data_IF_718393836287
#
_entry.id   IF_718393836287
#
_cell.length_a   1.000
_cell.length_b   1.000
_cell.length_c   1.000
_cell.angle_alpha   90.00
_cell.angle_beta   90.00
_cell.angle_gamma   90.00
#
_symmetry.space_group_name_H-M   'P 1'
#
loop_
_entity.id
_entity.type
_entity.pdbx_description
1 polymer ?
#
# COMPACT_ATOMS: atom_id res chain seq x y z
N UNK A 1 -62.59 33.42 4.58
CA UNK A 1 -61.99 33.00 3.42
C UNK A 1 -60.05 33.11 3.60
N UNK A 2 -59.66 34.25 3.14
CA UNK A 2 -57.89 33.80 3.32
C UNK A 2 -57.53 33.04 4.07
N UNK A 3 -57.84 32.34 5.55
CA UNK A 3 -57.47 31.24 6.40
C UNK A 3 -57.08 29.89 5.88
N UNK A 4 -58.29 30.08 4.88
CA UNK A 4 -58.67 28.22 4.30
C UNK A 4 -57.58 27.80 3.26
N UNK A 5 -57.05 29.27 2.47
CA UNK A 5 -56.11 29.39 1.86
C UNK A 5 -54.48 29.43 1.95
N UNK A 6 -54.74 29.81 3.01
CA UNK A 6 -53.22 29.99 3.81
C UNK A 6 -53.04 28.45 4.30
N UNK A 7 -53.77 27.91 5.21
CA UNK A 7 -53.95 26.34 5.40
C UNK A 7 -52.95 25.09 4.61
N UNK A 8 -54.18 25.55 3.00
CA UNK A 8 -53.90 24.50 1.65
C UNK A 8 -52.73 24.90 1.64
N UNK A 9 -51.80 25.91 1.27
CA UNK A 9 -50.72 26.87 0.67
C UNK A 9 -49.68 26.11 2.27
N UNK A 10 -49.50 25.61 3.55
CA UNK A 10 -48.94 25.15 4.43
C UNK A 10 -48.67 23.91 3.86
N UNK A 11 -50.16 23.29 4.11
CA UNK A 11 -50.12 21.60 3.88
C UNK A 11 -49.70 21.23 2.57
N UNK A 12 -49.44 21.99 1.41
CA UNK A 12 -48.61 21.74 0.31
C UNK A 12 -47.04 22.07 0.53
N UNK A 13 -47.14 22.48 1.37
CA UNK A 13 -45.47 22.94 1.61
C UNK A 13 -44.90 21.56 2.62
N UNK A 14 -45.91 21.74 3.75
CA UNK A 14 -46.01 20.11 4.68
C UNK A 14 -45.86 19.04 3.82
N UNK A 15 -45.95 18.84 2.94
CA UNK A 15 -46.35 17.60 2.32
C UNK A 15 -45.03 17.67 1.31
N UNK A 16 -44.36 18.06 0.49
CA UNK A 16 -43.03 18.74 -0.26
C UNK A 16 -41.97 18.23 0.66
N UNK A 17 -41.99 18.43 1.73
CA UNK A 17 -41.13 18.15 2.91
C UNK A 17 -41.08 17.26 3.31
N UNK A 18 -42.30 16.97 3.76
CA UNK A 18 -42.29 15.14 3.93
C UNK A 18 -41.38 14.31 2.59
N UNK A 19 -42.17 14.59 1.63
CA UNK A 19 -41.91 13.56 0.53
C UNK A 19 -40.20 13.92 0.62
N UNK A 20 -39.27 15.18 0.79
CA UNK A 20 -38.24 15.22 0.27
C UNK A 20 -37.64 14.51 1.83
N UNK A 21 -37.87 14.50 2.75
CA UNK A 21 -37.45 13.72 4.13
C UNK A 21 -37.39 12.12 3.52
N UNK A 22 -38.65 11.70 3.21
CA UNK A 22 -38.71 10.78 2.98
C UNK A 22 -38.21 10.09 1.66
N UNK A 23 -37.14 10.89 0.81
CA UNK A 23 -36.19 10.57 -0.14
C UNK A 23 -34.76 10.19 0.60
N UNK A 24 -34.47 11.62 1.31
CA UNK A 24 -33.16 11.23 2.10
C UNK A 24 -33.34 10.26 3.07
N UNK A 25 -34.41 9.75 3.70
CA UNK A 25 -34.34 8.73 4.55
C UNK A 25 -34.08 7.32 3.77
N UNK A 26 -34.54 7.22 2.70
CA UNK A 26 -34.54 6.24 1.75
C UNK A 26 -32.96 6.17 1.25
N UNK A 27 -32.10 6.78 1.24
CA UNK A 27 -30.49 7.43 1.16
C UNK A 27 -29.93 6.19 2.21
N UNK A 28 -30.23 6.52 3.80
CA UNK A 28 -29.51 6.21 4.67
C UNK A 28 -29.13 4.45 4.58
N UNK A 29 -30.08 3.71 4.51
CA UNK A 29 -29.33 2.37 4.02
C UNK A 29 -28.60 2.16 2.93
N UNK A 30 -28.24 3.28 2.18
CA UNK A 30 -26.90 2.85 0.89
C UNK A 30 -25.95 3.50 1.12
N UNK A 31 -25.65 4.93 1.96
CA UNK A 31 -24.82 5.34 3.21
C UNK A 31 -24.12 4.33 4.07
N UNK A 32 -24.99 3.33 4.63
CA UNK A 32 -24.54 2.89 5.84
C UNK A 32 -24.12 1.33 4.86
N UNK A 33 -24.10 0.84 3.94
CA UNK A 33 -23.74 0.19 2.91
C UNK A 33 -22.20 0.27 2.73
N UNK A 34 -22.08 1.16 1.80
CA UNK A 34 -21.35 2.06 1.65
C UNK A 34 -19.98 2.32 2.93
N UNK A 35 -20.25 2.65 3.65
CA UNK A 35 -19.38 2.86 5.27
C UNK A 35 -19.36 1.09 5.60
N UNK A 36 -19.98 0.19 5.38
CA UNK A 36 -19.59 -0.68 5.76
C UNK A 36 -18.07 -1.73 4.63
N UNK A 37 -18.39 -1.49 3.19
CA UNK A 37 -17.87 -1.82 2.37
C UNK A 37 -16.35 -1.10 2.41
N UNK A 38 -16.31 0.72 2.97
CA UNK A 38 -14.76 1.13 3.32
C UNK A 38 -14.35 0.35 4.33
N UNK A 39 -14.95 0.10 5.35
CA UNK A 39 -14.23 -0.63 6.73
C UNK A 39 -13.37 -1.63 6.08
N UNK A 40 -14.29 -2.81 4.94
CA UNK A 40 -13.59 -4.10 4.71
C UNK A 40 -12.53 -3.33 3.93
N UNK A 41 -12.66 -2.31 2.64
CA UNK A 41 -11.23 -1.95 1.99
C UNK A 41 -10.12 -1.91 2.89
N UNK A 42 -10.45 -1.29 3.92
CA UNK A 42 -9.60 0.08 5.18
C UNK A 42 -8.93 -1.55 5.39
N UNK A 43 -9.63 -2.52 5.94
CA UNK A 43 -8.98 -4.10 6.30
C UNK A 43 -8.53 -4.36 5.88
N UNK A 44 -8.81 -4.98 4.07
CA UNK A 44 -8.04 -5.08 3.24
C UNK A 44 -6.33 -4.76 2.97
N UNK A 45 -6.30 -3.38 2.86
CA UNK A 45 -5.60 -2.50 2.25
C UNK A 45 -4.40 -2.52 3.14
N UNK A 46 -4.92 -3.02 5.04
CA UNK A 46 -3.62 -2.91 5.87
C UNK A 46 -3.39 -4.16 5.73
N UNK A 47 -3.97 -5.50 5.71
CA UNK A 47 -3.36 -6.39 5.31
C UNK A 47 -2.55 -6.70 4.15
N UNK A 48 -2.79 -6.20 2.41
CA UNK A 48 -2.05 -6.06 1.74
C UNK A 48 -0.46 -5.56 2.43
N UNK A 49 -0.39 -4.14 2.91
CA UNK A 49 0.51 -3.56 3.57
C UNK A 49 1.20 -4.40 4.15
N UNK A 50 0.54 -5.33 4.86
CA UNK A 50 1.71 -6.18 5.81
C UNK A 50 2.30 -7.07 4.81
N UNK A 51 2.02 -7.52 3.77
CA UNK A 51 2.09 -8.86 3.19
C UNK A 51 3.41 -8.17 2.07
N UNK A 52 3.01 -6.92 2.10
CA UNK A 52 4.57 -6.24 0.93
C UNK A 52 5.68 -6.12 1.58
N UNK A 53 5.58 -5.92 2.96
CA UNK A 53 6.69 -5.72 3.73
C UNK A 53 6.94 -6.96 4.32
N UNK A 54 6.24 -8.08 4.22
CA UNK A 54 6.91 -9.48 4.45
C UNK A 54 7.68 -9.95 3.20
N UNK A 55 7.17 -9.10 2.03
CA UNK A 55 7.53 -10.41 1.07
C UNK A 55 9.20 -9.50 1.08
N UNK A 56 9.42 -8.31 1.19
CA UNK A 56 10.64 -7.70 1.16
C UNK A 56 11.60 -7.89 2.27
N UNK A 57 11.18 -8.02 3.55
CA UNK A 57 11.87 -9.05 4.18
C UNK A 57 12.24 -10.46 3.79
N UNK A 58 11.58 -11.05 2.95
CA UNK A 58 11.73 -11.96 2.71
C UNK A 58 12.62 -12.47 1.01
N UNK A 59 12.44 -11.12 0.87
CA UNK A 59 13.78 -10.56 -0.55
C UNK A 59 15.42 -10.29 -0.31
N UNK A 60 15.25 -9.85 0.93
CA UNK A 60 16.61 -9.59 1.24
C UNK A 60 17.04 -11.14 2.01
N UNK A 61 16.35 -11.74 2.83
CA UNK A 61 16.83 -12.79 3.28
C UNK A 61 17.41 -13.95 2.09
N UNK A 62 16.52 -14.04 0.76
CA UNK A 62 16.61 -14.73 -0.28
C UNK A 62 18.40 -13.85 -0.86
N UNK A 63 17.96 -12.83 -0.89
CA UNK A 63 19.27 -12.21 -1.11
C UNK A 63 20.56 -12.61 -0.59
N UNK A 64 20.97 -12.66 0.37
CA UNK A 64 21.63 -13.19 1.64
C UNK A 64 22.03 -14.60 1.42
N UNK A 65 20.89 -15.94 1.48
CA UNK A 65 20.98 -17.01 1.34
C UNK A 65 21.39 -17.59 0.10
N UNK A 66 21.36 -16.50 -1.07
CA UNK A 66 21.93 -16.80 -2.48
C UNK A 66 23.16 -16.34 -2.54
N UNK A 67 23.56 -15.16 -1.40
CA UNK A 67 24.87 -15.06 -1.37
C UNK A 67 26.16 -16.16 -0.58
N UNK A 68 25.03 -16.56 0.61
CA UNK A 68 25.58 -17.55 1.39
C UNK A 68 26.30 -19.19 0.14
N UNK A 69 24.83 -19.16 -0.52
CA UNK A 69 25.10 -20.39 -1.42
C UNK A 69 26.17 -20.34 -2.52
N UNK A 70 26.34 -19.21 -2.90
CA UNK A 70 27.97 -19.12 -3.97
C UNK A 70 29.00 -19.19 -3.24
N UNK A 71 29.14 -18.42 -1.88
CA UNK A 71 30.62 -18.71 -1.11
C UNK A 71 30.71 -20.46 -0.69
N UNK A 72 29.88 -21.00 -0.63
CA UNK A 72 29.78 -22.18 -0.27
C UNK A 72 30.41 -23.30 -1.77
N UNK A 73 29.81 -22.86 -2.79
CA UNK A 73 29.98 -23.40 -4.46
C UNK A 73 31.62 -23.06 -4.55
N UNK A 74 31.64 -22.00 -4.04
CA UNK A 74 32.88 -21.45 -4.18
C UNK A 74 33.81 -22.25 -3.39
N UNK A 75 33.84 -22.77 -2.11
CA UNK A 75 34.45 -23.56 -1.49
C UNK A 75 34.79 -24.78 -1.82
N UNK A 76 33.73 -24.98 -2.14
CA UNK A 76 33.60 -26.51 -2.39
C UNK A 76 34.44 -26.67 -3.77
N UNK A 77 34.35 -25.83 -5.01
CA UNK A 77 34.89 -25.93 -6.27
C UNK A 77 36.49 -25.95 -5.42
N UNK A 78 37.37 -25.32 -4.74
CA UNK A 78 38.56 -25.13 -3.97
C UNK A 78 38.79 -26.51 -3.83
N UNK A 79 37.84 -27.15 -2.78
CA UNK A 79 38.00 -28.64 -2.07
C UNK A 79 38.33 -29.45 -3.52
N UNK A 80 37.51 -29.69 -4.04
CA UNK A 80 37.41 -30.69 -5.31
C UNK A 80 38.64 -30.43 -6.22
N UNK A 81 39.01 -29.15 -6.14
CA UNK A 81 40.64 -28.76 -7.43
C UNK A 81 41.67 -29.74 -6.32
N UNK A 82 41.29 -29.50 -4.83
CA UNK A 82 42.38 -29.68 -4.26
C UNK A 82 42.63 -31.22 -3.85
N UNK A 83 41.37 -31.86 -4.33
CA UNK A 83 40.74 -33.36 -3.89
C UNK A 83 41.83 -34.14 -5.44
N UNK A 84 41.69 -33.18 -6.43
CA UNK A 84 42.14 -33.50 -7.88
C UNK A 84 43.51 -33.75 -8.00
N UNK A 85 44.33 -32.57 -7.10
CA UNK A 85 45.30 -32.77 -7.18
C UNK A 85 46.41 -33.72 -5.79
N UNK A 86 45.86 -34.36 -5.14
CA UNK A 86 46.21 -35.43 -4.27
C UNK A 86 46.54 -36.67 -5.70
N UNK A 87 46.77 -36.69 -6.77
CA UNK A 87 47.15 -37.69 -7.58
C UNK A 87 48.50 -37.74 -7.48
N UNK A 88 49.46 -37.79 -6.48
CA UNK A 88 50.71 -37.96 -6.31
C UNK A 88 51.17 -38.23 -4.73
N UNK A 89 51.04 -39.05 -4.70
CA UNK A 89 51.48 -40.38 -3.47
C UNK A 89 52.49 -39.25 -2.33
N UNK A 90 51.60 -39.02 -1.35
CA UNK A 90 52.24 -38.83 -0.37
C UNK A 90 52.81 -40.62 0.35
N UNK A 91 53.50 -40.73 1.12
CA UNK A 91 54.67 -41.62 1.57
C UNK A 91 54.12 -41.85 2.83
N UNK A 92 52.54 -42.66 2.86
CA UNK A 92 51.70 -43.17 4.15
C UNK A 92 52.36 -44.01 4.95
N UNK A 93 53.51 -43.22 5.74
CA UNK A 93 54.51 -44.37 6.49
C UNK A 93 54.42 -44.06 8.18
N UNK A 94 53.63 -44.07 8.22
CA UNK A 94 53.84 -44.53 10.00
C UNK A 94 51.68 -44.55 10.51
N UNK A 95 51.34 -46.02 10.09
CA UNK A 95 51.06 -46.30 10.80
C UNK A 95 50.90 -46.67 12.82
N UNK A 96 50.79 -45.40 13.62
CA UNK A 96 50.73 -45.73 14.62
C UNK A 96 49.68 -46.32 14.82
N UNK A 97 49.67 -47.76 15.32
CA UNK A 97 48.48 -48.37 16.02
C UNK A 97 47.90 -47.91 17.30
N UNK A 98 46.76 -47.50 16.95
CA UNK A 98 46.12 -46.72 18.28
C UNK A 98 45.27 -48.21 19.23
N UNK A 99 46.18 -47.91 20.68
CA UNK A 99 45.60 -48.63 21.24
C UNK A 99 43.46 -49.07 21.90
N UNK A 100 43.62 -50.38 21.37
CA UNK A 100 41.93 -50.83 21.17
C UNK A 100 41.30 -49.99 22.67
N UNK A 101 41.79 -49.63 23.85
CA UNK A 101 41.61 -49.17 24.99
C UNK A 101 40.93 -47.63 24.51
N UNK A 102 41.30 -46.97 23.54
CA UNK A 102 40.89 -45.39 23.50
C UNK A 102 39.59 -45.58 22.39
N UNK A 103 39.34 -46.39 21.62
CA UNK A 103 38.08 -46.58 20.72
C UNK A 103 36.51 -47.12 21.99
N UNK A 104 37.28 -47.91 23.11
CA UNK A 104 36.28 -48.41 24.22
C UNK A 104 35.76 -47.03 24.79
N UNK A 105 37.15 -45.77 25.27
CA UNK A 105 36.23 -44.44 25.94
C UNK A 105 35.54 -43.89 25.18
N UNK A 106 36.02 -43.99 23.56
CA UNK A 106 35.23 -42.93 22.90
C UNK A 106 33.23 -43.32 22.51
N UNK A 107 32.98 -45.09 22.65
CA UNK A 107 32.18 -45.38 22.47
C UNK A 107 31.42 -45.29 23.65
N UNK A 108 31.94 -45.29 24.92
CA UNK A 108 30.94 -45.51 26.17
C UNK A 108 30.73 -43.59 26.36
N UNK A 109 31.52 -42.48 25.78
CA UNK A 109 31.14 -41.27 25.57
C UNK A 109 29.96 -40.88 24.77
N UNK A 110 29.76 -41.48 23.22
CA UNK A 110 28.97 -41.33 22.18
C UNK A 110 27.88 -41.89 22.59
N UNK A 111 27.28 -43.33 23.36
CA UNK A 111 26.36 -43.88 24.23
C UNK A 111 25.64 -43.11 25.14
N UNK A 112 25.91 -42.19 25.84
CA UNK A 112 25.60 -41.65 26.48
C UNK A 112 24.30 -40.06 26.61
N UNK A 113 23.23 -40.68 25.93
CA UNK A 113 22.35 -39.56 25.31
C UNK A 113 22.23 -38.45 26.79
N UNK A 114 21.94 -37.14 26.70
CA UNK A 114 21.38 -36.36 28.19
C UNK A 114 20.27 -36.94 28.13
N UNK A 115 20.13 -37.42 28.98
CA UNK A 115 18.79 -37.78 29.72
C UNK A 115 18.03 -36.66 30.11
N UNK A 116 18.26 -35.48 29.88
CA UNK A 116 17.27 -34.43 30.67
C UNK A 116 16.03 -33.82 29.89
N UNK A 117 15.71 -34.52 28.58
CA UNK A 117 14.79 -34.00 28.10
C UNK A 117 13.60 -35.12 28.26
N UNK A 118 13.45 -35.56 29.02
CA UNK A 118 11.89 -36.12 29.48
C UNK A 118 11.27 -35.30 30.24
N UNK A 119 10.63 -34.06 29.16
CA UNK A 119 9.62 -33.16 29.63
C UNK A 119 8.97 -32.56 28.23
N UNK A 120 7.82 -33.13 27.59
CA UNK A 120 6.93 -32.97 27.07
C UNK A 120 6.10 -33.42 26.31
N UNK A 121 6.49 -35.06 26.06
CA UNK A 121 5.66 -35.62 25.31
C UNK A 121 4.24 -35.51 25.65
N UNK A 122 3.59 -35.39 27.07
CA UNK A 122 2.26 -34.86 27.09
C UNK A 122 1.82 -33.64 26.55
N UNK A 123 2.19 -32.68 26.67
CA UNK A 123 1.61 -31.75 26.18
C UNK A 123 1.57 -31.55 24.56
N UNK A 124 1.79 -32.32 23.48
CA UNK A 124 2.36 -32.29 22.35
C UNK A 124 0.63 -33.28 21.79
N UNK A 125 0.31 -34.76 22.31
CA UNK A 125 -1.14 -34.76 22.57
C UNK A 125 -2.30 -34.41 22.96
N UNK A 126 -2.00 -33.52 23.52
CA UNK A 126 -3.46 -32.23 24.19
C UNK A 126 -3.31 -31.00 22.70
N UNK A 127 -2.38 -31.18 22.06
CA UNK A 127 -2.47 -29.87 21.32
C UNK A 127 -3.07 -30.43 20.16
N UNK A 128 -2.49 -31.52 19.72
CA UNK A 128 -3.16 -32.54 18.12
C UNK A 128 -4.90 -32.97 18.50
N UNK A 129 -5.34 -33.11 19.57
CA UNK A 129 -6.71 -33.14 19.95
C UNK A 129 -7.53 -32.03 19.33
N UNK A 130 -7.11 -31.45 20.65
CA UNK A 130 -7.93 -29.66 19.83
C UNK A 130 -7.47 -29.10 18.75
N UNK A 131 -6.62 -29.59 17.89
CA UNK A 131 -6.52 -28.84 16.79
C UNK A 131 -7.12 -29.60 16.16
N UNK A 132 -7.43 -31.19 15.94
CA UNK A 132 -8.23 -32.24 14.98
C UNK A 132 -10.18 -31.46 15.44
N UNK A 133 -10.00 -31.21 16.97
CA UNK A 133 -11.55 -31.14 16.90
C UNK A 133 -12.01 -29.89 16.28
N UNK A 134 -11.32 -28.68 16.88
CA UNK A 134 -10.81 -27.60 15.96
C UNK A 134 -11.40 -27.46 14.44
N UNK A 135 -10.49 -28.46 13.43
CA UNK A 135 -10.32 -28.63 12.34
C UNK A 135 -12.04 -29.20 11.81
N UNK A 136 -12.38 -30.36 12.92
CA UNK A 136 -14.12 -31.18 12.70
C UNK A 136 -14.56 -30.11 12.35
N UNK A 137 -14.73 -29.28 14.04
CA UNK A 137 -15.82 -27.99 14.14
C UNK A 137 -15.94 -27.05 12.87
N UNK A 138 -15.13 -27.07 12.07
CA UNK A 138 -15.04 -25.41 10.90
C UNK A 138 -14.99 -26.16 9.87
N UNK A 139 -14.87 -27.50 9.15
CA UNK A 139 -15.95 -28.23 8.12
C UNK A 139 -17.11 -28.65 8.64
N UNK A 140 -17.67 -28.55 10.29
CA UNK A 140 -19.10 -28.89 9.93
C UNK A 140 -19.96 -27.88 10.20
N UNK A 141 -19.28 -26.56 10.59
CA UNK A 141 -20.08 -25.26 9.91
C UNK A 141 -19.96 -25.20 9.19
N UNK A 142 -19.54 -24.86 8.47
CA UNK A 142 -18.84 -24.59 6.15
C UNK A 142 -19.87 -25.69 5.67
N UNK A 143 -20.50 -26.98 6.26
CA UNK A 143 -21.28 -28.03 5.56
C UNK A 143 -22.72 -27.15 6.26
N UNK A 144 -22.86 -26.99 7.18
CA UNK A 144 -24.30 -26.17 7.40
C UNK A 144 -24.36 -24.61 6.75
N UNK A 145 -23.98 -23.90 6.51
CA UNK A 145 -23.59 -22.74 5.66
C UNK A 145 -24.31 -22.75 4.21
N UNK A 146 -23.42 -23.71 3.91
CA UNK A 146 -23.64 -24.13 2.64
C UNK A 146 -25.02 -24.59 2.25
N UNK A 147 -25.59 -25.87 3.49
CA UNK A 147 -26.90 -26.01 3.22
C UNK A 147 -28.30 -24.50 3.25
N UNK A 148 -27.24 -23.90 4.06
CA UNK A 148 -28.66 -22.84 4.29
C UNK A 148 -28.55 -21.89 3.18
N UNK A 149 -27.65 -21.71 2.55
CA UNK A 149 -27.39 -20.72 1.33
C UNK A 149 -27.82 -21.76 0.30
N UNK A 150 -28.01 -22.74 -0.35
CA UNK A 150 -28.26 -23.53 -1.17
C UNK A 150 -30.01 -23.56 -0.78
N UNK A 151 -30.47 -23.53 0.83
CA UNK A 151 -31.96 -23.31 0.44
C UNK A 151 -32.12 -21.48 0.46
N UNK A 152 -31.62 -20.91 0.70
CA UNK A 152 -31.62 -19.33 0.30
C UNK A 152 -32.14 -19.15 -1.00
N UNK A 153 -30.99 -19.94 -1.40
CA UNK A 153 -31.12 -19.74 -3.10
C UNK A 153 -32.04 -20.64 -3.78
N UNK A 154 -32.55 -21.29 -3.27
CA UNK A 154 -33.90 -22.05 -3.72
C UNK A 154 -35.24 -20.95 -3.42
N UNK A 155 -35.09 -20.72 -2.64
CA UNK A 155 -36.29 -19.56 -2.16
C UNK A 155 -36.23 -18.46 -2.80
N UNK A 156 -35.50 -17.73 -3.37
CA UNK A 156 -34.98 -16.41 -4.54
C UNK A 156 -35.59 -17.25 -5.31
N UNK A 157 -35.31 -18.08 -5.78
CA UNK A 157 -35.59 -18.83 -7.22
C UNK A 157 -37.44 -18.91 -7.27
N UNK A 158 -37.77 -19.58 -5.94
CA UNK A 158 -39.18 -19.11 -6.04
C UNK A 158 -39.87 -18.18 -6.65
N UNK A 159 -39.45 -17.30 -5.39
CA UNK A 159 -40.08 -15.74 -5.51
C UNK A 159 -39.82 -14.93 -6.62
N UNK A 160 -38.90 -15.14 -7.61
CA UNK A 160 -38.44 -14.75 -8.67
C UNK A 160 -39.72 -15.32 -9.90
N UNK A 161 -40.19 -16.65 -10.21
CA UNK A 161 -41.19 -16.96 -10.47
C UNK A 161 -42.34 -16.88 -10.10
N UNK A 162 -42.97 -15.95 -9.07
CA UNK A 162 -44.30 -15.24 -8.68
C UNK A 162 -44.64 -13.67 -8.75
N UNK A 163 -43.88 -13.06 -9.35
CA UNK A 163 -43.51 -11.67 -10.04
C UNK A 163 -44.52 -12.14 -11.39
N UNK A 164 -45.85 -11.69 -11.57
CA UNK A 164 -46.68 -11.39 -12.46
C UNK A 164 -46.08 -10.95 -13.67
N UNK A 165 -45.77 -11.45 -14.90
CA UNK A 165 -45.21 -10.78 -15.83
C UNK A 165 -45.77 -9.33 -16.57
N UNK A 166 -44.70 -8.48 -16.25
CA UNK A 166 -44.70 -7.17 -16.86
C UNK A 166 -43.85 -6.59 -17.51
N UNK A 167 -43.98 -8.00 -18.77
CA UNK A 167 -43.16 -7.09 -19.97
C UNK A 167 -43.46 -5.88 -20.54
N UNK A 168 -45.01 -5.09 -19.98
CA UNK A 168 -45.47 -4.13 -20.89
C UNK A 168 -44.97 -2.52 -20.03
N UNK A 169 -44.28 -2.16 -19.33
CA UNK A 169 -43.59 -0.80 -18.86
C UNK A 169 -42.01 -0.63 -19.09
N UNK A 170 -42.09 -0.25 -19.87
CA UNK A 170 -41.41 0.81 -20.85
C UNK A 170 -39.52 0.74 -19.87
N UNK A 171 -38.53 0.02 -21.13
CA UNK A 171 -37.43 0.43 -21.49
C UNK A 171 -37.09 0.94 -22.59
N UNK A 172 -37.64 2.21 -22.97
CA UNK A 172 -37.55 2.68 -24.54
C UNK A 172 -36.69 3.03 -24.63
N UNK A 173 -35.71 2.56 -25.78
CA UNK A 173 -34.38 2.60 -25.82
C UNK A 173 -33.55 4.20 -26.27
N UNK A 174 -34.58 5.05 -26.29
CA UNK A 174 -34.28 6.61 -25.84
C UNK A 174 -33.57 7.26 -24.78
N UNK A 175 -34.47 6.16 -23.72
CA UNK A 175 -33.86 6.84 -22.28
C UNK A 175 -32.32 6.92 -21.90
N UNK A 176 -32.20 5.61 -22.36
CA UNK A 176 -30.54 5.67 -22.07
C UNK A 176 -29.31 6.24 -23.15
N UNK A 177 -29.86 7.25 -24.24
CA UNK A 177 -29.11 7.63 -24.84
C UNK A 177 -29.34 9.37 -24.73
N UNK A 178 -30.58 9.87 -24.19
CA UNK A 178 -30.70 11.45 -23.43
C UNK A 178 -29.64 11.19 -22.03
N UNK A 179 -29.32 10.37 -21.34
CA UNK A 179 -28.43 9.80 -19.93
C UNK A 179 -27.05 9.99 -20.77
N UNK A 180 -26.75 9.31 -21.40
CA UNK A 180 -25.80 9.13 -22.62
C UNK A 180 -25.12 10.58 -22.91
N UNK A 181 -26.09 11.11 -23.25
CA UNK A 181 -25.78 12.71 -24.03
C UNK A 181 -25.36 13.43 -22.94
N UNK A 182 -26.01 13.44 -21.65
CA UNK A 182 -26.08 14.66 -20.60
C UNK A 182 -24.77 14.45 -19.79
N UNK A 183 -24.33 12.94 -19.50
CA UNK A 183 -23.22 12.37 -18.94
C UNK A 183 -22.01 13.36 -20.04
N UNK A 184 -22.00 13.47 -21.20
CA UNK A 184 -20.78 13.95 -22.03
C UNK A 184 -20.65 15.27 -22.21
N UNK A 185 -22.08 15.96 -22.11
CA UNK A 185 -22.02 17.38 -22.20
C UNK A 185 -21.71 18.02 -20.63
N UNK A 186 -21.92 17.28 -19.76
CA UNK A 186 -21.49 17.78 -18.37
C UNK A 186 -19.64 17.16 -18.29
N UNK A 187 -19.27 16.04 -18.90
CA UNK A 187 -17.90 15.83 -18.84
C UNK A 187 -16.80 16.81 -19.68
N UNK A 188 -17.31 17.51 -20.45
CA UNK A 188 -16.80 18.25 -21.73
C UNK A 188 -17.09 20.33 -21.05
N UNK A 189 -17.91 20.07 -20.14
CA UNK A 189 -18.38 21.57 -19.19
C UNK A 189 -17.13 21.35 -18.40
N UNK A 190 -17.29 20.58 -17.73
CA UNK A 190 -16.08 20.63 -16.54
C UNK A 190 -14.74 20.65 -17.08
N UNK A 191 -14.77 19.58 -18.35
CA UNK A 191 -12.94 19.82 -18.62
C UNK A 191 -12.71 21.39 -19.74
N UNK A 192 -13.43 21.93 -20.00
CA UNK A 192 -13.62 23.29 -20.23
C UNK A 192 -12.84 24.46 -19.59
N UNK A 193 -14.16 24.08 -18.60
CA UNK A 193 -14.01 25.11 -17.43
C UNK A 193 -12.16 24.83 -16.42
N UNK A 194 -12.24 23.38 -16.16
CA UNK A 194 -10.97 23.23 -16.06
C UNK A 194 -9.70 23.77 -16.74
N UNK A 195 -9.61 23.27 -17.81
CA UNK A 195 -8.66 24.15 -18.77
C UNK A 195 -8.60 25.39 -19.06
N UNK A 196 -9.76 26.25 -18.48
CA UNK A 196 -9.61 27.20 -18.48
C UNK A 196 -8.74 28.26 -17.11
N UNK A 197 -9.18 27.68 -16.20
CA UNK A 197 -8.50 28.08 -14.69
C UNK A 197 -7.12 27.60 -14.92
N UNK A 198 -6.78 25.99 -15.62
CA UNK A 198 -5.42 26.12 -15.55
C UNK A 198 -4.56 26.94 -16.78
N UNK A 199 -5.25 27.71 -17.68
CA UNK A 199 -4.45 28.79 -18.46
C UNK A 199 -4.51 30.42 -17.51
N UNK A 200 -5.31 30.11 -16.77
CA UNK A 200 -5.27 31.63 -15.93
C UNK A 200 -4.68 31.07 -14.72
N UNK A 201 -4.42 30.58 -13.94
CA UNK A 201 -3.59 30.28 -12.67
C UNK A 201 -1.85 30.44 -13.89
N UNK A 202 -1.93 29.49 -14.55
CA UNK A 202 -0.07 29.76 -15.58
C UNK A 202 -0.29 31.08 -16.17
N UNK A 203 -0.99 31.67 -16.43
CA UNK A 203 -0.49 33.26 -16.87
C UNK A 203 -0.39 34.22 -15.57
N UNK A 204 -1.34 34.05 -14.47
CA UNK A 204 -0.36 35.24 -13.01
C UNK A 204 0.74 34.61 -12.65
N UNK A 205 0.74 32.80 -12.95
CA UNK A 205 2.35 32.62 -12.41
C UNK A 205 3.27 33.38 -12.97
N UNK A 206 3.58 33.15 -14.53
CA UNK A 206 4.10 33.57 -15.27
C UNK A 206 4.36 35.30 -14.89
N UNK A 207 3.35 35.90 -14.45
CA UNK A 207 3.32 37.41 -14.34
C UNK A 207 4.17 37.86 -13.21
N UNK A 208 3.69 36.79 -12.54
CA UNK A 208 4.65 36.96 -10.60
C UNK A 208 6.05 36.80 -11.05
N UNK A 209 6.34 35.80 -11.53
CA UNK A 209 7.69 35.33 -11.90
C UNK A 209 8.34 36.18 -12.63
N UNK A 210 8.01 37.34 -13.68
CA UNK A 210 8.31 38.12 -14.47
C UNK A 210 8.60 39.31 -13.66
N UNK A 211 7.56 40.03 -12.54
CA UNK A 211 8.22 41.10 -11.54
C UNK A 211 9.21 40.38 -10.75
N UNK A 212 9.18 39.44 -10.47
CA UNK A 212 10.17 38.54 -9.03
C UNK A 212 11.44 39.00 -10.07
N UNK A 213 11.60 38.69 -11.21
CA UNK A 213 13.14 39.00 -11.60
C UNK A 213 13.23 40.16 -12.20
N UNK A 214 12.73 41.16 -12.27
CA UNK A 214 12.71 42.63 -12.46
C UNK A 214 13.22 43.06 -10.91
N UNK A 215 12.47 42.47 -9.88
CA UNK A 215 12.77 42.93 -8.86
C UNK A 215 14.66 42.70 -8.26
N UNK A 216 14.99 41.15 -8.83
CA UNK A 216 16.26 40.83 -8.45
C UNK A 216 17.06 41.47 -9.46
N UNK A 217 17.14 41.74 -10.35
CA UNK A 217 18.22 42.61 -11.19
C UNK A 217 18.09 44.15 -10.79
N UNK A 218 17.31 44.77 -10.58
CA UNK A 218 17.59 45.92 -10.29
C UNK A 218 18.60 46.04 -8.45
N UNK A 219 18.10 44.81 -7.76
CA UNK A 219 18.94 45.16 -6.50
C UNK A 219 20.35 44.80 -7.10
N UNK A 220 20.27 43.56 -8.01
CA UNK A 220 21.83 43.35 -8.55
C UNK A 220 22.72 44.81 -8.99
N UNK A 221 21.96 45.73 -10.07
CA UNK A 221 22.28 46.95 -10.48
C UNK A 221 22.45 47.70 -9.15
N UNK A 222 21.69 47.97 -7.95
CA UNK A 222 22.22 48.07 -6.71
C UNK A 222 23.33 48.24 -5.64
N UNK A 223 23.28 46.48 -6.00
CA UNK A 223 24.65 46.23 -5.41
C UNK A 223 25.85 46.30 -6.02
N UNK A 224 26.17 46.47 -7.15
CA UNK A 224 26.87 47.03 -8.42
C UNK A 224 27.45 48.25 -7.95
N UNK A 225 26.41 49.46 -8.11
CA UNK A 225 26.73 50.86 -7.49
C UNK A 225 27.18 51.06 -6.58
N UNK A 226 26.68 50.00 -5.48
CA UNK A 226 27.67 50.14 -4.11
C UNK A 226 28.82 49.96 -4.25
N UNK A 227 29.39 49.11 -4.46
CA UNK A 227 30.53 47.93 -4.91
C UNK A 227 31.51 48.95 -6.25
N UNK A 228 31.15 49.66 -6.68
CA UNK A 228 31.76 50.40 -7.40
C UNK A 228 32.53 51.48 -7.06
N UNK A 229 31.14 52.36 -5.96
CA UNK A 229 31.40 53.52 -5.47
C UNK A 229 32.21 53.46 -4.08
N UNK A 230 32.61 52.09 -3.74
CA UNK A 230 33.29 51.56 -2.35
C UNK A 230 34.34 51.86 -3.10
N UNK A 231 35.11 50.90 -4.33
CA UNK A 231 36.64 51.20 -5.16
C UNK A 231 36.72 52.04 -5.61
N UNK A 232 35.92 53.06 -5.84
CA UNK A 232 36.21 54.35 -6.33
C UNK A 232 36.99 55.48 -4.73
N UNK A 233 35.78 55.00 -3.65
CA UNK A 233 36.77 56.08 -2.39
C UNK A 233 37.80 54.91 -1.75
N UNK A 234 37.78 54.33 -2.13
CA UNK A 234 39.22 53.47 -1.73
C UNK A 234 40.34 54.16 -2.72
N UNK A 235 40.11 53.83 -3.85
CA UNK A 235 41.05 54.55 -5.10
C UNK A 235 41.47 56.01 -4.35
N UNK A 236 40.71 56.76 -4.24
CA UNK A 236 40.64 57.98 -4.44
C UNK A 236 41.42 57.89 -3.13
N UNK A 237 40.97 57.57 -1.70
CA UNK A 237 42.01 57.31 -0.50
C UNK A 237 43.66 56.65 -0.68
N UNK A 238 43.69 56.62 -1.55
CA UNK A 238 45.22 55.83 -1.49
C UNK A 238 45.84 56.65 -3.03
N UNK A 239 45.43 57.16 -3.78
CA UNK A 239 45.76 58.08 -4.67
C UNK A 239 46.04 59.55 -3.66
N UNK A 240 45.48 60.21 -2.96
CA UNK A 240 45.84 60.73 -1.60
C UNK A 240 47.08 60.68 -0.82
N UNK A 241 47.30 59.62 -0.48
CA UNK A 241 48.40 59.24 0.44
C UNK A 241 49.60 58.97 -0.43
N UNK A 242 49.34 58.89 -1.69
CA UNK A 242 50.54 58.83 -2.62
C UNK A 242 51.34 60.45 -2.98
N UNK A 243 50.45 61.31 -3.31
CA UNK A 243 50.30 62.54 -3.53
C UNK A 243 51.44 63.68 -2.51
N UNK A 244 51.00 62.94 -1.30
CA UNK A 244 51.82 63.91 -0.14
C UNK A 244 53.43 63.23 0.21
N UNK A 245 53.78 62.48 -0.80
CA UNK A 245 54.99 61.19 -0.62
C UNK A 245 55.95 62.12 -1.46
N UNK A 246 55.51 63.14 -2.75
CA UNK A 246 56.81 63.70 -3.02
C UNK A 246 56.22 65.33 -3.80
N UNK A 247 57.33 65.80 -2.16
CA UNK A 247 57.80 67.49 -2.70
C UNK A 247 58.65 67.31 -1.70
#
# INVERSE_FOLDING_TARGET
>A
MQSIDSLRELNSKLLAEIAKLRKENAEIPELREKLLRFAKVEAENARLKQVIEENARRDAENAELKSRVGELEARLALLEQSSAMDGMALPFGQTHDVPDSVIDQLINEIGRAPSDLDGNEEMVDSLDDVYKKCISNEIRERRREKKQRDQEALVISQDVTKIPEVADILISEQDEQDLSQSYEASSESIRSASCGLIKATAKELKSDQHEVIAKLDKNIIVEQEISAKSLASLNESVDCMFDDNFL
#
